data_IF_250689302448
#
_entry.id   IF_250689302448
#
_cell.length_a   1.000
_cell.length_b   1.000
_cell.length_c   1.000
_cell.angle_alpha   90.00
_cell.angle_beta   90.00
_cell.angle_gamma   90.00
#
_symmetry.space_group_name_H-M   'P 1'
#
loop_
_entity.id
_entity.type
_entity.pdbx_description
1 polymer ?
#
# COMPACT_ATOMS: atom_id res chain seq x y z
N UNK A 1 3.70 24.24 -12.75
CA UNK A 1 4.19 23.52 -11.89
C UNK A 1 4.65 23.94 -10.63
N UNK A 2 4.55 23.03 -9.42
CA UNK A 2 4.60 23.30 -8.33
C UNK A 2 5.18 22.50 -7.68
N UNK A 3 6.29 22.86 -6.29
CA UNK A 3 6.61 21.48 -5.70
C UNK A 3 5.50 21.24 -4.41
N UNK A 4 5.44 20.29 -4.54
CA UNK A 4 4.50 19.64 -3.03
C UNK A 4 5.49 19.96 -1.84
N UNK A 5 4.72 20.64 -1.08
CA UNK A 5 5.26 20.75 0.18
C UNK A 5 6.21 19.21 0.52
N UNK A 6 7.29 19.47 1.48
CA UNK A 6 8.03 18.33 1.70
C UNK A 6 7.12 17.30 2.50
N UNK A 7 5.70 17.69 3.20
CA UNK A 7 5.32 16.78 3.89
C UNK A 7 4.21 15.76 2.71
N UNK A 8 4.68 16.36 1.92
CA UNK A 8 3.63 15.54 0.51
C UNK A 8 4.34 14.89 -0.28
N UNK A 9 5.69 14.31 0.23
CA UNK A 9 6.52 13.92 -0.79
C UNK A 9 7.80 15.11 -1.30
N UNK A 10 7.01 16.14 -1.31
CA UNK A 10 8.53 17.28 -1.76
C UNK A 10 8.78 17.04 -3.46
N UNK A 11 7.79 16.31 -4.41
CA UNK A 11 8.58 16.77 -5.70
C UNK A 11 7.73 17.87 -6.60
N UNK A 12 8.22 17.93 -7.55
CA UNK A 12 7.67 18.96 -8.46
C UNK A 12 6.57 18.33 -8.64
N UNK A 13 5.73 19.01 -9.48
CA UNK A 13 4.42 18.21 -9.94
C UNK A 13 4.13 19.56 -11.08
N UNK A 14 3.55 18.67 -12.47
CA UNK A 14 2.97 19.91 -13.53
C UNK A 14 1.38 19.72 -12.95
N UNK A 15 1.50 21.26 -13.13
CA UNK A 15 0.08 21.63 -12.80
C UNK A 15 -0.02 23.10 -11.95
N UNK A 16 -0.80 24.04 -11.71
CA UNK A 16 -2.48 24.16 -12.62
C UNK A 16 -1.99 24.26 -13.80
N UNK A 17 -2.88 23.70 -14.83
CA UNK A 17 -2.28 23.99 -16.16
C UNK A 17 -3.82 25.76 -16.61
N UNK A 18 -2.87 26.63 -16.87
CA UNK A 18 -3.56 27.85 -17.25
C UNK A 18 -3.72 28.61 -18.77
N UNK A 19 -4.54 29.22 -19.11
CA UNK A 19 -4.41 30.03 -20.19
C UNK A 19 -4.14 29.18 -21.74
N UNK A 20 -5.28 27.81 -21.79
CA UNK A 20 -5.54 27.11 -23.18
C UNK A 20 -6.87 27.97 -24.21
N UNK A 21 -6.85 29.17 -24.15
CA UNK A 21 -7.56 29.74 -25.05
C UNK A 21 -7.08 29.80 -26.56
N UNK A 22 -5.49 29.30 -26.73
CA UNK A 22 -5.17 29.20 -27.87
C UNK A 22 -4.72 27.60 -28.39
N UNK A 23 -5.10 26.39 -27.80
CA UNK A 23 -5.48 25.30 -27.78
C UNK A 23 -5.83 24.64 -29.00
N UNK A 24 -6.04 23.92 -29.16
CA UNK A 24 -7.08 22.67 -30.08
C UNK A 24 -7.15 23.43 -31.72
N UNK A 25 -6.11 23.66 -32.08
CA UNK A 25 -5.64 24.05 -33.39
C UNK A 25 -5.81 26.07 -33.40
N UNK A 26 -6.35 26.46 -32.50
CA UNK A 26 -7.13 27.91 -32.54
C UNK A 26 -5.90 29.14 -33.06
N UNK A 27 -4.92 28.59 -33.12
CA UNK A 27 -3.84 30.07 -33.31
C UNK A 27 -2.99 29.50 -34.91
N UNK A 28 -2.79 30.72 -35.29
CA UNK A 28 -3.07 30.86 -36.73
C UNK A 28 -1.17 31.33 -37.06
N UNK A 29 -0.14 30.69 -35.81
CA UNK A 29 1.46 30.68 -35.68
C UNK A 29 1.92 29.37 -35.16
N UNK A 30 2.86 29.33 -35.07
CA UNK A 30 3.78 28.35 -34.49
C UNK A 30 3.47 27.09 -34.80
N UNK A 31 2.45 26.90 -35.81
CA UNK A 31 2.75 25.25 -36.58
C UNK A 31 1.32 25.27 -35.36
N UNK A 32 0.31 26.32 -34.44
CA UNK A 32 -0.42 25.36 -33.33
C UNK A 32 -1.59 25.14 -34.20
N UNK A 33 -2.02 25.11 -35.62
CA UNK A 33 -2.90 24.57 -36.06
C UNK A 33 -3.02 23.36 -36.52
N UNK A 34 -1.63 22.76 -36.92
CA UNK A 34 -1.20 21.14 -36.88
C UNK A 34 -1.24 20.21 -35.97
N UNK A 35 -2.35 19.34 -36.38
CA UNK A 35 -2.37 18.12 -35.80
C UNK A 35 -0.92 17.20 -35.32
N UNK A 36 -0.31 16.98 -36.26
CA UNK A 36 1.14 16.42 -36.17
C UNK A 36 1.85 16.65 -35.09
N UNK A 37 2.76 16.40 -34.35
CA UNK A 37 4.13 17.00 -33.81
C UNK A 37 3.51 16.57 -31.98
N UNK A 38 5.09 16.76 -31.16
CA UNK A 38 4.86 17.00 -29.82
C UNK A 38 5.01 18.14 -29.44
N UNK A 39 5.07 19.36 -29.91
CA UNK A 39 5.18 20.63 -29.71
C UNK A 39 5.39 21.42 -30.78
N UNK A 40 4.71 22.92 -30.41
CA UNK A 40 5.13 23.76 -31.75
C UNK A 40 5.95 24.62 -32.26
N UNK A 41 6.01 25.11 -33.61
CA UNK A 41 7.72 25.77 -33.52
C UNK A 41 7.71 27.56 -33.01
N UNK A 42 7.60 27.59 -31.69
CA UNK A 42 7.71 28.30 -31.09
C UNK A 42 8.62 28.96 -30.38
N UNK A 43 9.95 28.11 -30.99
CA UNK A 43 10.97 27.93 -30.12
C UNK A 43 11.33 26.85 -28.82
N UNK A 44 12.19 26.57 -28.63
CA UNK A 44 12.81 25.90 -28.41
C UNK A 44 11.65 25.79 -26.60
N UNK A 45 11.27 24.74 -26.67
CA UNK A 45 10.24 23.98 -25.53
C UNK A 45 10.79 23.77 -24.21
N UNK A 46 10.11 23.23 -22.98
CA UNK A 46 11.67 23.36 -21.34
C UNK A 46 11.91 22.00 -21.77
N UNK A 47 13.51 22.50 -21.82
CA UNK A 47 14.42 21.29 -21.86
C UNK A 47 14.34 19.57 -20.93
N UNK A 48 13.30 20.12 -20.29
CA UNK A 48 13.30 18.51 -19.48
C UNK A 48 11.81 17.34 -20.15
N UNK A 49 11.29 18.12 -21.44
CA UNK A 49 10.43 16.92 -22.14
C UNK A 49 11.53 16.40 -23.13
N UNK A 50 12.72 16.88 -23.70
CA UNK A 50 13.93 16.25 -24.35
C UNK A 50 14.16 14.92 -23.32
N UNK A 51 14.80 16.10 -22.25
CA UNK A 51 15.32 14.51 -21.23
C UNK A 51 14.23 13.65 -20.49
N UNK A 52 13.26 13.54 -20.43
CA UNK A 52 12.09 13.19 -20.09
C UNK A 52 11.54 11.77 -21.29
N UNK A 53 11.88 12.75 -22.57
CA UNK A 53 11.20 11.64 -23.54
C UNK A 53 12.54 10.76 -23.64
N UNK A 54 14.11 11.25 -23.45
CA UNK A 54 15.53 10.43 -23.60
C UNK A 54 15.09 9.38 -22.46
N UNK A 55 14.34 8.88 -22.04
CA UNK A 55 14.26 7.78 -20.60
C UNK A 55 13.16 6.90 -21.71
N UNK A 56 13.47 5.60 -21.61
CA UNK A 56 12.60 4.34 -22.22
C UNK A 56 11.60 4.27 -21.27
N UNK A 57 11.82 4.03 -19.98
CA UNK A 57 10.37 4.01 -18.79
C UNK A 57 9.96 4.68 -19.19
N UNK A 58 10.01 6.41 -18.47
CA UNK A 58 9.17 7.69 -19.29
C UNK A 58 7.88 7.60 -20.53
N UNK A 59 9.17 6.98 -21.53
CA UNK A 59 8.14 6.81 -22.62
C UNK A 59 7.34 5.27 -22.79
N UNK A 60 7.32 4.65 -22.01
CA UNK A 60 6.45 3.43 -22.04
C UNK A 60 5.11 4.19 -21.27
N UNK A 61 5.27 4.74 -19.99
CA UNK A 61 5.04 4.66 -19.19
C UNK A 61 4.20 6.14 -19.80
N UNK A 62 4.26 7.05 -20.11
CA UNK A 62 3.44 7.92 -20.69
C UNK A 62 2.22 7.52 -22.38
N UNK A 63 3.09 6.29 -22.82
CA UNK A 63 2.37 5.55 -23.78
C UNK A 63 1.03 4.62 -23.11
N UNK A 64 1.27 4.29 -21.87
CA UNK A 64 0.33 3.22 -21.07
C UNK A 64 -0.78 4.45 -20.33
N UNK A 65 -0.81 5.48 -19.91
CA UNK A 65 -1.10 6.16 -19.28
C UNK A 65 -2.07 7.01 -20.30
N UNK A 66 -1.40 7.07 -21.98
CA UNK A 66 -2.07 7.59 -22.58
C UNK A 66 -3.41 6.75 -22.83
N UNK A 67 -2.69 5.33 -22.99
CA UNK A 67 -3.95 3.86 -23.44
C UNK A 67 -5.06 4.03 -22.20
N UNK A 68 -4.77 3.98 -21.16
CA UNK A 68 -5.48 4.09 -20.19
C UNK A 68 -6.44 5.37 -20.24
N UNK A 69 -6.15 6.35 -20.45
CA UNK A 69 -7.29 7.73 -20.56
C UNK A 69 -7.71 7.90 -21.69
N UNK A 70 -7.86 6.91 -23.02
CA UNK A 70 -8.50 6.60 -23.77
C UNK A 70 -9.53 5.70 -24.53
N UNK A 71 -9.57 4.79 -22.69
CA UNK A 71 -10.26 3.86 -22.62
C UNK A 71 -11.50 4.74 -21.79
N UNK A 72 -11.40 6.00 -21.43
CA UNK A 72 -12.97 6.95 -20.52
C UNK A 72 -12.37 7.92 -20.78
N UNK A 73 -11.67 9.23 -20.30
CA UNK A 73 -12.18 10.20 -20.18
C UNK A 73 -11.73 10.97 -21.52
N UNK A 74 -10.40 10.70 -22.39
CA UNK A 74 -9.88 11.35 -23.45
C UNK A 74 -11.09 10.17 -24.84
N UNK A 75 -11.54 9.49 -24.21
CA UNK A 75 -13.02 8.53 -25.23
C UNK A 75 -13.14 9.96 -26.53
N UNK A 76 -13.23 9.45 -27.78
CA UNK A 76 -14.03 10.39 -28.60
C UNK A 76 -14.88 10.74 -28.55
N UNK A 77 -15.97 10.25 -28.08
CA UNK A 77 -16.93 9.97 -28.18
C UNK A 77 -17.42 11.18 -26.77
N UNK A 78 -16.25 10.76 -25.52
CA UNK A 78 -16.82 11.46 -24.20
C UNK A 78 -16.32 12.52 -24.35
N UNK A 79 -15.21 13.32 -25.20
CA UNK A 79 -14.65 14.59 -25.58
C UNK A 79 -15.80 14.95 -26.35
N UNK A 80 -16.35 14.32 -27.78
CA UNK A 80 -17.70 14.78 -28.02
C UNK A 80 -19.07 15.16 -27.52
N UNK A 81 -19.27 14.57 -26.79
CA UNK A 81 -20.51 14.55 -26.03
C UNK A 81 -20.29 15.67 -24.62
N UNK A 82 -18.92 16.06 -24.62
CA UNK A 82 -18.61 16.89 -23.19
C UNK A 82 -18.91 18.19 -24.34
N UNK A 83 -17.99 18.70 -25.19
CA UNK A 83 -18.18 19.33 -26.67
C UNK A 83 -19.63 19.80 -26.26
N UNK A 84 -20.80 18.75 -26.71
CA UNK A 84 -21.90 18.93 -27.46
C UNK A 84 -22.70 19.71 -25.90
N UNK A 85 -22.52 19.11 -24.69
CA UNK A 85 -23.00 19.62 -23.44
C UNK A 85 -22.54 21.24 -23.33
N UNK A 86 -21.48 21.58 -23.59
CA UNK A 86 -20.72 22.79 -23.46
C UNK A 86 -21.77 23.69 -24.35
N UNK A 87 -21.71 23.56 -25.31
CA UNK A 87 -22.46 24.18 -26.51
C UNK A 87 -24.13 24.12 -26.35
N UNK A 88 -24.59 23.48 -25.94
CA UNK A 88 -25.76 23.06 -25.42
C UNK A 88 -25.58 24.24 -24.69
N UNK A 89 -24.95 24.21 -22.93
CA UNK A 89 -25.15 25.07 -22.05
C UNK A 89 -25.09 26.24 -22.22
N UNK A 90 -24.40 26.55 -23.81
CA UNK A 90 -24.36 27.93 -24.05
C UNK A 90 -24.99 28.97 -25.52
N UNK A 91 -26.10 27.79 -25.62
CA UNK A 91 -26.61 27.89 -26.57
C UNK A 91 -27.53 29.56 -26.56
N UNK A 92 -27.56 29.84 -25.38
CA UNK A 92 -28.77 31.05 -25.67
C UNK A 92 -27.33 32.48 -25.40
N UNK A 93 -26.81 32.17 -24.54
CA UNK A 93 -25.43 33.29 -24.24
C UNK A 93 -24.69 33.61 -25.69
N UNK A 94 -24.42 32.66 -26.54
CA UNK A 94 -23.89 32.52 -27.91
C UNK A 94 -24.29 33.79 -28.50
N UNK A 95 -25.68 33.87 -28.67
CA UNK A 95 -26.65 34.46 -29.05
C UNK A 95 -26.59 36.15 -28.75
N UNK A 96 -26.75 35.99 -27.61
CA UNK A 96 -26.22 37.70 -26.90
C UNK A 96 -25.16 38.10 -27.53
N UNK A 97 -23.88 37.20 -27.17
CA UNK A 97 -22.65 37.21 -27.61
C UNK A 97 -22.22 38.14 -28.68
N UNK A 98 -22.72 37.17 -29.75
CA UNK A 98 -22.63 37.72 -31.01
C UNK A 98 -23.58 39.11 -31.71
N UNK A 99 -24.44 39.02 -30.93
CA UNK A 99 -25.22 40.49 -30.96
C UNK A 99 -24.39 41.81 -31.01
N UNK A 100 -23.96 41.51 -29.70
CA UNK A 100 -23.22 42.41 -29.46
C UNK A 100 -21.41 42.60 -29.77
N UNK A 101 -21.21 41.34 -30.28
CA UNK A 101 -19.81 41.10 -30.70
C UNK A 101 -19.68 40.98 -32.32
N UNK A 102 -20.25 41.03 -33.43
CA UNK A 102 -20.63 39.91 -34.74
C UNK A 102 -18.78 39.73 -35.36
N UNK A 103 -18.54 38.81 -34.83
CA UNK A 103 -17.44 38.16 -35.19
C UNK A 103 -16.93 37.41 -35.98
N UNK A 104 -18.01 36.35 -36.24
CA UNK A 104 -18.69 35.19 -36.72
C UNK A 104 -18.16 35.74 -38.29
N UNK A 105 -17.46 35.15 -39.06
CA UNK A 105 -17.44 35.45 -40.67
C UNK A 105 -16.10 36.35 -40.78
N UNK A 106 -15.60 36.87 -39.50
CA UNK A 106 -14.26 37.94 -39.62
C UNK A 106 -13.39 37.44 -39.09
N UNK A 107 -12.28 37.40 -39.25
CA UNK A 107 -10.74 37.17 -38.95
C UNK A 107 -10.55 37.98 -36.94
N UNK A 108 -10.45 37.19 -36.42
CA UNK A 108 -9.78 37.92 -35.00
C UNK A 108 -8.11 37.38 -34.95
N UNK A 109 -7.61 37.88 -34.61
CA UNK A 109 -6.55 37.81 -34.02
C UNK A 109 -5.93 36.84 -32.88
N UNK A 110 -5.33 35.72 -32.85
CA UNK A 110 -4.90 34.64 -33.50
C UNK A 110 -5.30 33.70 -34.28
N UNK A 111 -6.93 33.48 -34.27
CA UNK A 111 -7.60 32.40 -34.88
C UNK A 111 -6.95 32.12 -36.24
N UNK A 112 -7.11 30.47 -36.46
CA UNK A 112 -6.55 29.66 -37.54
C UNK A 112 -7.78 29.67 -38.61
N UNK A 113 -8.57 28.87 -37.66
CA UNK A 113 -9.95 28.92 -38.52
C UNK A 113 -10.84 29.78 -38.18
N UNK A 114 -11.98 30.18 -39.12
CA UNK A 114 -12.81 31.49 -39.51
C UNK A 114 -14.37 31.18 -39.42
N UNK A 115 -15.19 30.27 -38.80
CA UNK A 115 -16.22 30.18 -39.31
C UNK A 115 -17.68 31.06 -39.45
N UNK A 116 -18.27 30.97 -40.00
CA UNK A 116 -19.44 31.85 -40.88
C UNK A 116 -20.52 31.62 -40.13
N UNK A 117 -20.42 30.60 -39.12
CA UNK A 117 -21.50 30.23 -37.87
C UNK A 117 -20.64 29.65 -36.85
N UNK A 118 -21.36 29.56 -35.53
CA UNK A 118 -21.06 28.95 -34.05
C UNK A 118 -21.08 27.70 -34.69
N UNK A 119 -21.70 26.89 -35.20
CA UNK A 119 -21.99 25.38 -35.48
C UNK A 119 -20.48 25.26 -36.44
N UNK A 120 -20.42 25.51 -37.02
CA UNK A 120 -18.88 25.57 -38.42
C UNK A 120 -17.68 25.72 -37.28
N UNK A 121 -17.62 26.38 -36.28
CA UNK A 121 -16.64 26.57 -35.19
C UNK A 121 -16.56 25.16 -34.28
N UNK A 122 -17.46 24.63 -33.86
CA UNK A 122 -17.58 23.80 -32.98
C UNK A 122 -17.22 22.30 -33.96
N UNK A 123 -17.85 22.43 -35.49
CA UNK A 123 -17.43 20.99 -36.07
C UNK A 123 -15.93 21.11 -36.51
N UNK A 124 -15.09 22.44 -36.85
CA UNK A 124 -13.73 22.48 -36.85
C UNK A 124 -13.14 22.37 -35.38
N UNK A 125 -13.45 22.93 -34.04
CA UNK A 125 -13.22 21.57 -32.64
C UNK A 125 -13.26 20.31 -33.21
N UNK A 126 -14.21 19.71 -33.16
CA UNK A 126 -14.38 18.25 -33.05
C UNK A 126 -13.02 17.52 -34.12
N UNK A 127 -13.46 18.20 -35.51
CA UNK A 127 -12.41 18.03 -36.66
C UNK A 127 -10.84 17.78 -35.86
N UNK A 128 -10.97 19.17 -35.48
CA UNK A 128 -9.39 18.89 -34.88
C UNK A 128 -8.68 18.32 -33.61
N UNK A 129 -9.62 18.17 -33.04
CA UNK A 129 -9.18 17.05 -31.46
C UNK A 129 -9.54 15.68 -32.19
N UNK A 130 -10.25 15.14 -33.18
CA UNK A 130 -10.22 14.13 -33.73
C UNK A 130 -9.07 13.46 -34.38
N UNK A 131 -8.72 14.62 -35.43
CA UNK A 131 -7.85 14.10 -36.17
C UNK A 131 -6.19 14.08 -35.20
N UNK A 132 -6.14 15.25 -33.89
CA UNK A 132 -5.11 15.58 -33.11
C UNK A 132 -4.90 13.54 -32.33
N UNK A 133 -6.07 13.41 -31.95
CA UNK A 133 -5.99 12.15 -31.36
C UNK A 133 -5.80 10.76 -32.04
N UNK A 134 -6.52 10.80 -33.31
CA UNK A 134 -5.44 9.84 -34.12
C UNK A 134 -3.92 9.81 -34.43
N UNK A 135 -3.70 11.32 -34.52
CA UNK A 135 -2.53 11.31 -34.75
C UNK A 135 -1.46 10.72 -33.57
N UNK A 136 -1.64 11.40 -32.33
CA UNK A 136 -1.31 10.76 -30.84
C UNK A 136 -1.42 9.05 -30.66
N UNK A 137 -2.41 8.59 -31.12
CA UNK A 137 -2.78 7.02 -30.95
C UNK A 137 -2.09 6.43 -31.98
N UNK A 138 -1.49 6.70 -32.84
CA UNK A 138 -0.24 6.21 -33.70
C UNK A 138 1.20 6.60 -33.32
N UNK A 139 1.32 7.77 -32.79
CA UNK A 139 2.83 8.12 -32.64
C UNK A 139 2.85 8.61 -31.39
N UNK A 140 2.62 7.99 -30.29
CA UNK A 140 2.96 8.35 -29.08
C UNK A 140 4.15 7.18 -28.81
N UNK A 141 5.14 7.92 -27.72
CA UNK A 141 6.63 7.09 -27.86
C UNK A 141 6.23 5.68 -26.47
N UNK A 142 7.31 4.87 -26.80
CA UNK A 142 7.06 3.74 -26.35
C UNK A 142 6.30 2.41 -26.71
N UNK A 143 6.26 1.78 -26.17
CA UNK A 143 4.94 0.43 -26.10
C UNK A 143 4.42 0.12 -24.88
N UNK A 144 3.40 -0.97 -25.15
CA UNK A 144 2.39 -0.81 -23.82
C UNK A 144 3.66 -2.50 -23.15
N UNK A 145 4.37 -2.68 -23.40
CA UNK A 145 5.10 -4.21 -22.89
C UNK A 145 5.89 -3.74 -21.25
N UNK A 146 5.29 -2.32 -21.06
CA UNK A 146 5.89 -2.01 -19.94
C UNK A 146 4.68 -0.94 -18.59
N UNK A 147 2.99 -1.39 -19.08
CA UNK A 147 2.42 -0.93 -18.55
C UNK A 147 2.10 -1.14 -17.13
N UNK A 148 2.70 -2.15 -16.61
CA UNK A 148 2.86 -2.97 -15.41
C UNK A 148 4.37 -1.64 -14.68
N UNK A 149 5.34 -1.08 -15.34
CA UNK A 149 6.58 -0.31 -15.15
C UNK A 149 6.13 1.09 -14.93
N UNK A 150 5.03 1.14 -13.95
CA UNK A 150 5.04 1.38 -12.48
C UNK A 150 6.35 -0.04 -12.23
N UNK A 151 7.71 0.05 -11.37
CA UNK A 151 7.33 -0.59 -10.93
C UNK A 151 6.68 -0.91 -10.21
N UNK A 152 5.44 -2.21 -10.10
CA UNK A 152 4.37 -1.93 -9.02
C UNK A 152 5.33 -2.05 -7.75
N UNK A 153 5.42 -1.38 -6.64
CA UNK A 153 5.70 -1.18 -5.34
C UNK A 153 6.57 -2.81 -5.25
N UNK A 154 7.68 -4.05 -5.47
CA UNK A 154 7.27 -4.87 -5.13
C UNK A 154 7.16 -5.56 -3.72
N UNK A 155 7.45 -4.57 -3.17
CA UNK A 155 7.46 -4.36 -1.17
C UNK A 155 6.84 -2.69 -0.77
N UNK A 156 6.10 -3.18 -0.64
CA UNK A 156 4.80 -1.90 0.17
C UNK A 156 5.42 -1.81 2.01
N UNK A 157 5.25 -1.02 2.73
CA UNK A 157 4.74 -0.75 3.92
C UNK A 157 3.51 -1.10 4.86
N UNK A 158 3.70 -2.10 5.33
CA UNK A 158 2.20 -2.87 5.78
C UNK A 158 2.04 -2.21 7.34
N UNK A 159 3.00 -2.19 8.08
CA UNK A 159 2.61 -1.93 9.13
C UNK A 159 3.59 -0.81 9.67
N UNK A 160 3.02 0.39 10.81
CA UNK A 160 4.08 1.62 11.17
C UNK A 160 3.98 1.39 13.04
N UNK A 161 5.21 1.12 13.89
CA UNK A 161 5.59 1.69 15.29
C UNK A 161 6.10 2.74 15.20
N UNK A 162 5.41 3.61 15.47
CA UNK A 162 5.92 4.98 15.98
C UNK A 162 5.79 5.76 17.12
N UNK A 163 5.18 4.81 18.38
CA UNK A 163 4.75 5.36 19.74
C UNK A 163 4.51 3.93 20.30
N UNK A 164 5.48 3.33 20.57
CA UNK A 164 5.73 1.74 21.65
C UNK A 164 5.17 2.09 22.63
N UNK A 165 4.91 1.15 23.43
CA UNK A 165 4.37 1.02 24.76
C UNK A 165 5.61 1.49 25.84
N UNK A 166 5.04 2.03 26.85
CA UNK A 166 6.23 2.32 28.04
C UNK A 166 6.43 1.10 28.56
N UNK A 167 6.10 0.22 28.80
CA UNK A 167 6.08 -0.72 29.77
C UNK A 167 6.77 -2.14 28.71
N UNK A 168 6.39 -2.63 27.22
CA UNK A 168 6.55 -3.29 26.54
C UNK A 168 6.97 -2.56 25.20
N UNK A 169 8.36 -1.36 25.29
CA UNK A 169 8.95 -0.94 24.41
C UNK A 169 9.75 -1.36 23.39
N UNK A 170 9.76 -1.47 22.60
CA UNK A 170 10.11 -2.46 21.46
C UNK A 170 11.02 -0.83 20.28
N UNK A 171 11.18 -0.01 20.63
CA UNK A 171 11.27 1.18 20.14
C UNK A 171 10.77 1.41 18.92
N UNK A 172 10.92 2.15 17.80
CA UNK A 172 10.12 2.65 16.51
C UNK A 172 11.04 1.48 15.74
N UNK A 173 9.84 1.12 14.39
CA UNK A 173 10.17 0.25 13.52
C UNK A 173 8.78 0.58 12.43
N UNK A 174 9.30 -0.24 11.26
CA UNK A 174 8.41 -0.38 10.61
C UNK A 174 8.67 -1.31 9.52
N UNK A 175 7.34 -2.26 9.04
CA UNK A 175 7.47 -3.62 8.26
C UNK A 175 7.56 -3.54 6.67
N UNK A 176 8.00 -3.67 6.03
CA UNK A 176 7.85 -4.21 4.53
C UNK A 176 7.65 -5.34 4.30
N UNK A 177 6.39 -5.25 3.14
CA UNK A 177 5.99 -6.65 2.93
C UNK A 177 6.36 -6.78 1.11
N UNK A 178 6.75 -7.98 0.83
CA UNK A 178 6.74 -8.09 -0.71
C UNK A 178 5.55 -8.98 -1.47
N UNK A 179 4.95 -7.87 -1.96
CA UNK A 179 3.59 -9.08 -2.73
C UNK A 179 3.31 -9.12 -3.94
N UNK A 180 4.99 -9.50 -4.50
CA UNK A 180 5.13 -9.63 -5.50
C UNK A 180 5.35 -11.57 -5.51
N UNK A 181 5.38 -11.98 -6.76
CA UNK A 181 5.32 -13.41 -7.24
C UNK A 181 7.19 -13.78 -7.19
N UNK A 182 8.17 -12.57 -7.08
CA UNK A 182 9.53 -13.43 -6.93
C UNK A 182 10.15 -11.99 -5.91
N UNK A 183 11.57 -12.64 -5.46
CA UNK A 183 12.06 -12.19 -4.58
C UNK A 183 12.82 -10.92 -5.22
N UNK A 184 13.23 -9.52 -3.96
CA UNK A 184 13.35 -8.25 -3.89
C UNK A 184 14.84 -8.35 -3.50
N UNK A 185 15.51 -8.21 -3.90
CA UNK A 185 16.57 -7.51 -3.67
C UNK A 185 17.10 -5.97 -3.37
N UNK A 186 17.07 -6.24 -2.23
CA UNK A 186 17.18 -4.84 -1.49
C UNK A 186 18.93 -4.11 -1.18
N UNK A 187 19.09 -5.18 -1.55
CA UNK A 187 20.73 -4.37 -1.04
C UNK A 187 21.53 -2.56 -1.82
N UNK A 188 21.68 -2.25 -0.63
CA UNK A 188 21.79 -1.10 -0.86
C UNK A 188 21.05 -0.27 -1.32
N UNK A 189 19.62 -0.48 -1.06
CA UNK A 189 18.18 0.59 -0.92
C UNK A 189 18.89 1.36 0.47
N UNK A 190 17.67 2.87 -0.04
CA UNK A 190 18.36 3.98 1.55
C UNK A 190 16.88 4.33 1.55
N UNK A 191 16.35 4.11 3.32
CA UNK A 191 15.70 4.38 4.10
C UNK A 191 15.86 5.75 4.54
N UNK A 192 15.18 7.05 4.49
CA UNK A 192 15.00 8.60 5.02
C UNK A 192 13.99 8.65 5.93
N UNK A 193 14.22 9.37 6.96
CA UNK A 193 12.96 10.25 7.14
C UNK A 193 12.82 11.47 6.41
N UNK A 194 11.71 12.03 7.28
CA UNK A 194 11.06 13.83 7.06
C UNK A 194 12.87 14.70 6.75
N UNK A 195 12.29 15.28 5.45
CA UNK A 195 14.03 16.34 5.09
C UNK A 195 14.91 15.68 4.77
N UNK A 196 15.45 14.23 4.85
CA UNK A 196 16.02 13.41 4.31
C UNK A 196 17.47 13.56 4.63
N UNK A 197 17.41 14.17 5.73
CA UNK A 197 19.33 14.51 6.17
C UNK A 197 19.54 12.96 7.09
N UNK A 198 18.79 12.03 7.49
CA UNK A 198 18.73 10.92 8.32
C UNK A 198 18.50 9.90 6.97
N UNK A 199 19.71 8.97 7.21
CA UNK A 199 19.54 7.86 6.39
C UNK A 199 20.04 6.85 6.85
N UNK A 200 19.87 5.19 6.17
CA UNK A 200 19.70 3.83 6.28
C UNK A 200 20.05 3.43 5.12
N UNK A 201 21.02 2.63 5.05
CA UNK A 201 21.49 1.95 3.71
C UNK A 201 21.12 0.34 4.71
N UNK A 202 20.28 0.03 3.47
CA UNK A 202 19.92 -1.65 3.44
C UNK A 202 21.43 -2.56 2.94
N UNK A 203 22.07 -3.30 4.35
CA UNK A 203 23.20 -4.23 4.00
C UNK A 203 22.76 -5.06 2.42
N UNK A 204 24.00 -5.04 2.01
CA UNK A 204 24.19 -5.90 0.70
C UNK A 204 24.30 -7.00 0.88
N UNK A 205 22.78 -8.08 0.24
CA UNK A 205 22.68 -9.26 0.29
C UNK A 205 21.32 -9.63 0.73
N UNK A 206 20.61 -8.39 1.50
CA UNK A 206 19.46 -7.99 2.03
C UNK A 206 18.10 -8.13 0.42
N UNK A 207 17.10 -9.59 0.74
CA UNK A 207 16.83 -9.94 0.07
C UNK A 207 14.95 -10.42 0.73
N UNK A 208 14.02 -9.93 0.27
CA UNK A 208 12.52 -10.05 0.66
C UNK A 208 12.42 -11.46 -0.28
N UNK A 209 11.84 -12.27 0.29
CA UNK A 209 11.49 -13.37 -0.40
C UNK A 209 10.23 -13.12 -1.05
N UNK A 210 9.46 -13.75 -2.26
CA UNK A 210 8.60 -13.36 -2.71
C UNK A 210 7.02 -14.19 -1.69
N UNK A 211 5.99 -13.17 -1.46
CA UNK A 211 5.40 -12.90 -0.10
C UNK A 211 6.17 -13.25 1.56
N UNK A 212 7.52 -12.90 1.49
CA UNK A 212 7.54 -12.18 2.86
C UNK A 212 7.69 -11.26 3.40
N UNK A 213 7.96 -11.19 4.35
CA UNK A 213 8.04 -9.64 5.47
C UNK A 213 9.33 -9.19 6.12
N UNK A 214 9.83 -8.22 6.10
CA UNK A 214 10.92 -7.74 6.73
C UNK A 214 10.85 -6.38 7.67
N UNK A 215 11.29 -6.67 8.69
CA UNK A 215 11.01 -6.03 9.99
C UNK A 215 12.11 -4.90 9.82
N UNK A 216 12.42 -3.24 10.27
CA UNK A 216 13.03 -2.25 9.86
C UNK A 216 13.40 -1.77 11.27
N UNK A 217 14.38 -1.95 12.34
CA UNK A 217 13.94 -1.35 13.66
C UNK A 217 15.23 0.16 13.84
N UNK A 218 14.48 0.27 14.59
CA UNK A 218 15.30 1.98 15.10
C UNK A 218 16.20 1.18 15.83
N UNK A 219 15.83 0.72 16.99
CA UNK A 219 16.66 -0.28 18.57
C UNK A 219 16.41 -1.99 18.67
N UNK A 220 17.33 -2.33 17.30
CA UNK A 220 17.41 -4.14 17.16
C UNK A 220 17.17 -4.81 18.80
N UNK A 221 17.66 -3.95 19.63
CA UNK A 221 17.96 -4.81 21.14
C UNK A 221 16.55 -4.57 21.60
N UNK A 222 15.59 -3.36 22.01
CA UNK A 222 14.43 -3.81 22.07
C UNK A 222 13.76 -3.91 21.67
N UNK A 223 13.61 -4.12 20.40
CA UNK A 223 12.47 -5.03 19.58
C UNK A 223 13.25 -6.34 19.84
N UNK A 224 13.85 -6.95 19.66
CA UNK A 224 14.51 -8.35 19.84
C UNK A 224 13.85 -8.88 21.24
N UNK A 225 13.92 -7.54 22.30
CA UNK A 225 13.22 -8.06 23.66
C UNK A 225 11.54 -8.52 23.25
N UNK A 226 10.97 -7.94 22.31
CA UNK A 226 9.75 -8.04 22.85
C UNK A 226 9.35 -8.86 21.69
N UNK A 227 10.08 -9.17 20.99
CA UNK A 227 9.86 -10.11 19.62
C UNK A 227 10.70 -11.22 19.63
N UNK A 228 11.45 -11.90 20.17
CA UNK A 228 12.34 -12.93 20.45
C UNK A 228 11.96 -14.25 19.18
N UNK A 229 10.90 -14.54 18.78
CA UNK A 229 10.66 -15.01 17.56
C UNK A 229 10.94 -14.75 16.03
N UNK A 230 11.20 -13.52 16.05
CA UNK A 230 11.33 -12.72 14.62
C UNK A 230 12.50 -12.60 14.05
N UNK A 231 13.17 -13.39 12.99
CA UNK A 231 14.38 -13.17 12.83
C UNK A 231 15.10 -12.49 11.30
N UNK A 232 13.77 -11.88 10.76
CA UNK A 232 14.08 -11.48 9.15
C UNK A 232 13.88 -9.77 9.34
N UNK A 233 14.88 -9.21 10.38
CA UNK A 233 15.01 -7.66 10.59
C UNK A 233 16.22 -7.08 11.00
N UNK A 234 16.21 -5.63 10.39
CA UNK A 234 17.24 -4.81 9.97
C UNK A 234 17.04 -3.86 11.12
N UNK A 235 18.57 -2.73 10.82
CA UNK A 235 18.50 -1.93 11.68
C UNK A 235 20.02 -2.38 12.65
N UNK A 236 20.39 -1.36 13.76
CA UNK A 236 19.53 -0.12 13.83
C UNK A 236 19.29 1.03 13.33
N UNK A 237 18.51 1.82 12.63
CA UNK A 237 18.32 2.99 11.66
C UNK A 237 19.03 4.07 12.51
N UNK A 238 19.13 4.04 13.98
CA UNK A 238 19.43 5.10 14.51
C UNK A 238 18.90 6.41 14.86
N UNK A 239 17.92 6.58 14.74
CA UNK A 239 17.39 7.69 14.05
C UNK A 239 15.42 7.53 14.83
N UNK A 240 14.93 8.15 15.37
CA UNK A 240 13.43 7.94 15.89
C UNK A 240 12.35 8.60 14.85
N UNK A 241 11.38 7.84 14.56
CA UNK A 241 10.02 8.25 13.58
C UNK A 241 8.93 9.13 15.02
N UNK A 242 9.30 10.11 13.90
CA UNK A 242 8.38 10.98 14.78
C UNK A 242 6.84 10.86 15.28
N UNK A 243 6.70 10.77 16.89
CA UNK A 243 5.29 11.00 17.39
C UNK A 243 3.91 11.52 16.52
N UNK A 244 4.05 12.48 16.32
CA UNK A 244 3.36 13.49 15.59
C UNK A 244 3.52 13.31 14.34
N UNK A 245 3.88 12.29 13.92
CA UNK A 245 3.78 11.98 12.53
C UNK A 245 4.92 12.09 11.96
N UNK A 246 5.31 11.70 10.59
CA UNK A 246 6.54 11.53 9.92
C UNK A 246 6.44 10.81 8.48
N UNK A 247 7.63 10.70 7.98
CA UNK A 247 7.72 10.28 6.42
C UNK A 247 9.26 9.38 6.45
N UNK A 248 8.42 8.14 5.87
CA UNK A 248 9.50 6.89 5.51
C UNK A 248 9.81 7.36 3.97
N UNK A 249 10.74 7.68 3.64
CA UNK A 249 11.28 7.57 2.21
C UNK A 249 12.38 6.73 1.60
N UNK A 250 11.82 5.68 0.81
CA UNK A 250 12.60 4.58 0.62
C UNK A 250 12.98 4.53 -1.18
N UNK A 251 14.25 4.62 -0.84
CA UNK A 251 14.93 4.58 -2.69
C UNK A 251 16.32 3.37 -3.25
N UNK A 252 15.88 3.06 -4.18
CA UNK A 252 16.79 1.87 -4.62
C UNK A 252 18.02 2.14 -4.61
N UNK A 253 18.71 1.52 -4.96
CA UNK A 253 20.43 1.32 -4.94
C UNK A 253 20.95 2.49 -6.33
N UNK A 254 19.59 2.98 -7.38
CA UNK A 254 20.17 3.57 -7.96
C UNK A 254 19.81 5.04 -8.04
N UNK A 255 19.53 5.36 -6.33
CA UNK A 255 18.95 7.25 -5.81
C UNK A 255 17.28 6.95 -6.57
N UNK A 256 16.51 6.50 -7.06
CA UNK A 256 15.34 6.36 -7.44
C UNK A 256 14.71 5.97 -6.03
N UNK A 257 13.06 7.18 -5.79
CA UNK A 257 12.25 6.51 -5.00
C UNK A 257 11.40 5.43 -5.27
N UNK A 258 11.33 5.19 -4.62
CA UNK A 258 10.76 3.47 -4.53
C UNK A 258 9.17 3.64 -3.64
N UNK A 259 9.47 3.84 -2.56
CA UNK A 259 8.95 3.75 -1.55
C UNK A 259 8.51 4.97 -0.96
N UNK A 260 7.29 5.71 -0.78
CA UNK A 260 6.87 6.97 0.12
C UNK A 260 5.58 7.06 0.93
N UNK A 261 6.09 7.12 2.06
CA UNK A 261 4.59 7.23 3.05
C UNK A 261 4.82 8.03 4.01
N UNK A 262 3.76 8.94 3.97
CA UNK A 262 3.61 9.99 5.38
C UNK A 262 2.64 9.03 6.49
N UNK A 263 2.86 9.41 7.86
CA UNK A 263 1.92 8.84 8.50
C UNK A 263 2.01 10.31 9.71
N UNK A 264 0.75 10.53 10.41
CA UNK A 264 0.58 11.64 10.87
C UNK A 264 -0.76 10.82 12.27
N UNK A 265 -0.72 11.24 13.44
CA UNK A 265 -1.71 11.27 14.16
C UNK A 265 -2.77 12.14 14.51
N UNK A 266 -3.52 12.74 13.44
CA UNK A 266 -4.54 13.78 13.20
C UNK A 266 -4.52 13.77 11.84
N UNK A 267 -5.58 14.68 11.02
CA UNK A 267 -6.08 14.87 9.77
C UNK A 267 -6.25 13.67 9.31
N UNK A 268 -7.09 13.49 9.79
CA UNK A 268 -7.45 11.75 9.17
C UNK A 268 -7.24 10.81 9.54
N UNK A 269 -5.93 10.33 9.71
CA UNK A 269 -5.12 9.19 10.26
C UNK A 269 -5.76 9.29 11.55
N UNK A 270 -5.45 7.27 11.88
CA UNK A 270 -5.87 6.89 13.19
C UNK A 270 -5.29 7.74 14.52
N UNK A 271 -5.56 7.71 15.43
CA UNK A 271 -4.92 8.53 16.45
C UNK A 271 -4.09 7.63 17.88
N UNK A 272 -5.19 6.31 17.57
CA UNK A 272 -4.82 5.25 18.72
C UNK A 272 -2.86 4.79 18.96
N UNK A 273 -2.44 4.87 17.51
CA UNK A 273 -1.12 3.91 17.33
C UNK A 273 -0.16 5.99 17.88
N UNK A 274 -0.53 6.53 18.38
CA UNK A 274 0.33 7.65 19.01
C UNK A 274 0.60 7.71 20.48
N UNK A 275 0.70 6.40 20.98
CA UNK A 275 0.70 5.72 22.50
C UNK A 275 -0.36 4.56 22.59
N UNK A 276 0.44 3.90 23.86
CA UNK A 276 -0.15 2.83 24.39
C UNK A 276 -0.09 1.51 23.72
N UNK A 277 0.69 1.84 22.56
CA UNK A 277 1.69 0.21 21.64
C UNK A 277 0.82 0.09 20.31
N UNK A 278 0.01 0.53 20.39
CA UNK A 278 -0.89 0.12 19.18
C UNK A 278 0.31 1.13 17.40
N UNK A 279 -0.24 0.09 17.05
CA UNK A 279 0.18 0.10 15.67
C UNK A 279 -0.47 0.97 14.59
N UNK A 280 0.08 1.10 13.66
CA UNK A 280 -0.82 1.70 12.22
C UNK A 280 -0.76 0.91 11.11
N UNK A 281 -1.63 0.02 11.00
CA UNK A 281 -1.64 -0.93 9.98
C UNK A 281 -2.50 -0.69 8.71
N UNK A 282 -1.37 -0.70 7.41
CA UNK A 282 -2.19 -1.29 5.89
C UNK A 282 -3.70 -1.94 5.69
N UNK A 283 -4.80 -0.98 5.16
CA UNK A 283 -5.98 -2.21 4.91
C UNK A 283 -5.68 -3.44 4.14
N UNK A 284 -4.64 -3.24 2.98
CA UNK A 284 -4.44 -4.24 1.65
C UNK A 284 -3.18 -3.58 1.31
N UNK A 285 -2.08 -4.50 1.13
CA UNK A 285 -0.66 -4.40 0.39
C UNK A 285 -1.20 -3.43 -1.11
N UNK A 286 -1.86 -3.10 -1.61
CA UNK A 286 -1.83 -2.90 -2.85
C UNK A 286 -2.28 -0.88 -2.82
N UNK A 287 -2.67 -1.10 -1.29
CA UNK A 287 -3.36 0.65 -1.39
C UNK A 287 -2.24 1.36 -0.97
N UNK A 288 -3.14 2.80 -1.85
CA UNK A 288 -1.77 3.92 -1.38
C UNK A 288 -1.31 4.18 -0.30
N UNK A 289 -0.17 4.34 0.17
CA UNK A 289 -0.01 5.00 1.47
C UNK A 289 0.01 5.98 1.78
N UNK A 290 -0.70 6.88 0.85
CA UNK A 290 -0.08 8.22 0.91
C UNK A 290 -1.84 8.69 1.37
N UNK A 291 -2.75 8.11 1.52
CA UNK A 291 -4.29 8.34 1.72
C UNK A 291 -4.50 7.56 3.01
N UNK A 292 -4.81 8.45 3.99
CA UNK A 292 -4.97 8.19 5.52
C UNK A 292 -6.09 7.41 5.44
N UNK A 293 -7.25 6.91 4.59
CA UNK A 293 -8.55 6.03 4.75
C UNK A 293 -8.11 4.71 4.47
N UNK A 294 -6.80 4.69 3.90
CA UNK A 294 -6.62 2.87 3.74
C UNK A 294 -5.53 2.74 4.92
N UNK A 295 -5.39 3.56 6.09
CA UNK A 295 -4.40 2.64 7.27
C UNK A 295 -5.63 2.66 8.52
N UNK A 296 -5.36 2.19 9.14
CA UNK A 296 -6.51 1.81 10.53
C UNK A 296 -5.54 1.79 11.88
N UNK A 297 -6.14 1.27 13.17
CA UNK A 297 -5.21 1.52 14.20
C UNK A 297 -5.01 -0.32 13.94
N UNK A 298 -4.29 -0.78 14.33
CA UNK A 298 -3.69 -2.13 14.72
C UNK A 298 -4.20 -2.56 15.81
N UNK A 299 -2.97 -3.56 15.91
CA UNK A 299 -2.81 -4.27 17.81
C UNK A 299 -1.87 -3.65 18.78
N UNK A 300 -1.95 -3.53 20.28
CA UNK A 300 -0.86 -3.63 20.49
C UNK A 300 0.22 -4.54 20.53
N UNK A 301 1.64 -3.69 19.90
CA UNK A 301 2.72 -4.59 19.79
C UNK A 301 2.78 -4.98 18.27
N UNK A 302 1.06 -4.78 18.15
CA UNK A 302 1.49 -5.17 16.20
C UNK A 302 1.64 -6.51 16.00
N UNK A 303 1.56 -7.03 13.99
CA UNK A 303 2.39 -8.28 14.19
C UNK A 303 3.38 -8.42 13.16
N UNK A 304 4.66 -7.70 13.19
CA UNK A 304 5.64 -7.83 12.90
C UNK A 304 6.58 -9.16 12.37
N UNK A 305 6.18 -9.39 10.83
CA UNK A 305 7.14 -10.28 10.75
C UNK A 305 6.06 -11.31 9.78
N UNK A 306 4.92 -10.93 9.89
CA UNK A 306 3.43 -11.56 9.48
C UNK A 306 2.60 -10.84 8.68
N UNK A 307 1.28 -11.20 8.28
CA UNK A 307 -0.33 -10.53 7.40
C UNK A 307 -0.80 -10.00 9.40
N UNK A 308 -1.02 -9.18 9.00
CA UNK A 308 -2.26 -8.12 9.78
C UNK A 308 -3.04 -9.56 10.40
N UNK A 309 -3.07 -9.64 11.92
CA UNK A 309 -4.65 -10.57 12.42
C UNK A 309 -4.91 -9.16 13.60
N UNK A 310 -6.62 -9.79 13.69
CA UNK A 310 -7.39 -9.08 14.52
C UNK A 310 -7.40 -9.23 15.57
N UNK A 311 -7.18 -8.04 16.45
CA UNK A 311 -6.56 -8.09 17.79
C UNK A 311 -7.74 -8.86 18.35
N UNK A 312 -7.12 -10.19 19.44
CA UNK A 312 -8.74 -10.55 19.87
C UNK A 312 -9.10 -9.44 21.39
N UNK A 313 -9.81 -8.70 20.78
CA UNK A 313 -10.77 -7.92 21.18
C UNK A 313 -11.62 -8.85 22.60
N UNK A 314 -11.67 -10.28 22.65
CA UNK A 314 -12.10 -10.90 23.53
C UNK A 314 -11.26 -10.34 24.89
N UNK A 315 -11.64 -9.52 25.79
CA UNK A 315 -10.44 -9.51 27.06
C UNK A 315 -10.63 -10.83 27.06
N UNK A 316 -9.32 -10.79 27.37
CA UNK A 316 -8.91 -12.87 27.93
C UNK A 316 -8.92 -12.61 29.05
N UNK A 317 -10.32 -13.15 29.40
CA UNK A 317 -10.44 -13.96 31.24
C UNK A 317 -9.99 -15.15 30.59
N UNK A 318 -8.71 -15.44 31.20
CA UNK A 318 -7.72 -16.72 31.12
C UNK A 318 -9.04 -18.05 31.76
N UNK A 319 -9.69 -18.56 30.83
CA UNK A 319 -11.23 -19.35 31.16
C UNK A 319 -10.40 -20.61 32.10
N UNK A 320 -8.86 -20.89 31.58
CA UNK A 320 -8.45 -21.97 32.31
C UNK A 320 -7.36 -20.87 33.36
N UNK A 321 -8.04 -21.19 34.81
CA UNK A 321 -6.93 -20.36 35.83
C UNK A 321 -6.02 -21.72 36.01
N UNK A 322 -4.80 -21.63 35.96
CA UNK A 322 -3.44 -22.11 36.73
C UNK A 322 -2.86 -23.41 35.78
N UNK A 323 -2.07 -24.16 36.17
CA UNK A 323 -1.33 -25.03 35.51
C UNK A 323 -2.29 -25.97 35.37
N UNK A 324 -1.49 -26.62 34.13
CA UNK A 324 -2.31 -28.18 33.96
C UNK A 324 -1.82 -29.43 34.33
N UNK A 325 -2.36 -30.02 35.71
CA UNK A 325 -1.57 -31.49 36.02
C UNK A 325 -1.63 -32.59 35.16
N UNK A 326 -0.86 -32.92 34.60
CA UNK A 326 -0.77 -33.82 34.08
C UNK A 326 -0.09 -35.34 34.59
N UNK A 327 -0.70 -36.58 34.86
CA UNK A 327 -0.46 -37.61 35.45
C UNK A 327 -0.61 -39.03 34.86
N UNK A 328 -0.20 -40.40 35.17
CA UNK A 328 1.55 -40.22 35.52
C UNK A 328 2.05 -39.46 34.63
N UNK A 329 3.21 -38.61 34.55
CA UNK A 329 4.22 -38.69 33.70
C UNK A 329 5.56 -38.67 34.14
N UNK A 330 6.13 -39.70 33.56
CA UNK A 330 6.20 -40.63 32.44
C UNK A 330 5.18 -41.25 32.49
N UNK A 331 3.80 -41.93 31.27
CA UNK A 331 3.25 -42.66 31.24
C UNK A 331 3.30 -44.05 30.55
N UNK A 332 2.84 -45.36 30.88
CA UNK A 332 3.14 -46.58 29.77
C UNK A 332 1.67 -46.70 29.04
N UNK A 333 0.43 -46.53 29.79
CA UNK A 333 -0.45 -46.82 29.20
C UNK A 333 -1.90 -45.70 29.21
N UNK A 334 -1.81 -44.86 30.19
CA UNK A 334 -3.25 -43.96 30.23
C UNK A 334 -2.19 -42.47 31.15
N UNK A 335 -2.75 -41.08 29.87
CA UNK A 335 -2.43 -40.17 30.90
C UNK A 335 -3.72 -39.34 31.03
N UNK A 336 -3.79 -38.95 32.03
CA UNK A 336 -4.88 -38.02 32.41
C UNK A 336 -4.27 -36.25 32.81
N UNK A 337 -5.01 -35.42 32.19
CA UNK A 337 -4.62 -34.06 32.19
C UNK A 337 -6.39 -33.16 32.70
N UNK A 338 -5.39 -32.77 34.08
CA UNK A 338 -6.49 -31.70 35.06
C UNK A 338 -6.62 -30.63 34.75
N UNK A 339 -7.64 -29.92 34.87
CA UNK A 339 -7.42 -28.42 34.31
C UNK A 339 -8.48 -27.74 35.13
N UNK A 340 -8.71 -25.97 35.20
CA UNK A 340 -9.38 -26.00 35.85
C UNK A 340 -10.31 -24.63 34.97
N UNK A 341 -11.55 -24.34 34.62
CA UNK A 341 -12.13 -23.43 33.90
C UNK A 341 -13.32 -22.59 34.79
N UNK A 342 -12.75 -20.97 34.80
CA UNK A 342 -13.27 -20.18 35.49
C UNK A 342 -13.99 -19.87 35.20
N UNK A 343 -14.60 -19.90 33.75
CA UNK A 343 -16.08 -19.34 32.84
C UNK A 343 -16.07 -20.61 32.25
N UNK A 344 -17.64 -20.39 31.42
CA UNK A 344 -17.73 -21.56 30.33
C UNK A 344 -17.21 -21.28 28.80
N UNK A 345 -17.02 -22.64 28.57
CA UNK A 345 -16.20 -21.96 27.22
C UNK A 345 -16.55 -23.67 26.77
N UNK A 346 -16.55 -23.98 25.20
CA UNK A 346 -16.19 -25.11 24.26
C UNK A 346 -14.39 -25.65 24.29
N UNK A 347 -14.48 -27.08 24.87
CA UNK A 347 -12.66 -27.56 25.52
C UNK A 347 -12.36 -28.75 24.22
N UNK A 348 -11.28 -28.02 23.53
CA UNK A 348 -10.94 -29.50 22.72
C UNK A 348 -8.92 -29.37 23.64
N UNK A 349 -8.66 -30.48 23.52
CA UNK A 349 -7.58 -31.64 23.79
C UNK A 349 -6.86 -32.48 22.57
N UNK A 350 -6.03 -31.76 22.14
CA UNK A 350 -4.76 -32.24 20.92
C UNK A 350 -3.67 -32.77 21.81
N UNK A 351 -3.17 -33.89 20.65
CA UNK A 351 -1.72 -34.57 21.36
C UNK A 351 -1.08 -34.54 19.99
N UNK A 352 0.20 -34.31 19.89
CA UNK A 352 0.89 -34.31 18.48
C UNK A 352 2.38 -35.03 18.93
N UNK A 353 3.08 -35.50 18.01
CA UNK A 353 4.09 -36.54 17.92
C UNK A 353 5.35 -34.73 17.88
N UNK A 354 6.93 -35.20 17.66
CA UNK A 354 7.64 -34.19 18.20
C UNK A 354 7.75 -33.88 16.70
N UNK A 355 7.20 -34.34 15.36
CA UNK A 355 7.30 -33.58 14.21
C UNK A 355 5.82 -32.20 14.17
N UNK A 356 5.43 -32.62 15.49
CA UNK A 356 3.93 -31.67 15.00
C UNK A 356 2.33 -32.80 14.06
N UNK A 357 2.92 -33.61 14.34
CA UNK A 357 1.59 -34.74 13.24
C UNK A 357 0.53 -34.67 14.69
N UNK A 358 -0.63 -34.66 14.35
CA UNK A 358 -1.70 -35.02 15.19
C UNK A 358 -1.66 -36.65 15.59
N UNK A 359 -1.46 -37.07 16.61
CA UNK A 359 -1.83 -38.16 16.99
C UNK A 359 -3.13 -38.51 17.72
N UNK A 360 -3.49 -37.36 18.39
CA UNK A 360 -4.89 -37.51 18.89
C UNK A 360 -5.51 -36.38 19.33
N UNK A 361 -6.98 -36.28 19.49
CA UNK A 361 -8.00 -35.35 19.93
C UNK A 361 -9.06 -35.73 20.52
N UNK A 362 -9.36 -34.85 21.48
CA UNK A 362 -10.73 -34.82 22.39
C UNK A 362 -12.22 -34.36 21.07
N UNK A 363 -13.06 -35.34 21.72
CA UNK A 363 -14.29 -34.32 20.89
C UNK A 363 -14.02 -32.58 21.66
N UNK A 364 -14.78 -31.94 21.03
CA UNK A 364 -15.28 -30.44 21.38
C UNK A 364 -16.11 -30.62 22.31
N UNK A 365 -16.27 -30.16 23.20
CA UNK A 365 -16.92 -29.99 24.37
C UNK A 365 -17.58 -28.92 25.20
N UNK A 366 -18.46 -28.18 25.43
CA UNK A 366 -18.90 -27.03 25.82
C UNK A 366 -19.29 -27.89 27.07
N UNK A 367 -18.19 -26.86 28.50
CA UNK A 367 -18.17 -27.06 29.58
C UNK A 367 -18.61 -25.66 30.30
N UNK A 368 -19.13 -26.04 31.40
CA UNK A 368 -18.88 -24.75 32.37
C UNK A 368 -18.08 -24.51 33.16
N UNK A 369 -17.70 -23.41 34.51
CA UNK A 369 -16.93 -23.55 35.33
C UNK A 369 -16.81 -24.53 36.18
N UNK A 370 -15.77 -24.99 36.20
CA UNK A 370 -15.43 -26.12 37.07
C UNK A 370 -13.72 -26.85 37.03
N UNK A 371 -13.85 -27.62 37.18
CA UNK A 371 -12.13 -28.73 37.63
C UNK A 371 -12.67 -30.38 36.83
N UNK A 372 -11.53 -30.07 35.76
CA UNK A 372 -12.10 -31.17 34.66
C UNK A 372 -11.01 -32.53 34.67
N UNK A 373 -10.75 -33.62 34.27
CA UNK A 373 -10.02 -34.34 34.15
C UNK A 373 -10.60 -34.96 32.92
N UNK A 374 -9.78 -35.20 32.18
CA UNK A 374 -9.47 -36.01 30.30
C UNK A 374 -8.50 -36.92 30.99
N UNK A 375 -8.80 -37.72 30.59
CA UNK A 375 -7.81 -39.50 30.80
C UNK A 375 -8.07 -39.91 28.47
N UNK A 376 -6.92 -40.32 28.37
CA UNK A 376 -6.69 -40.46 27.67
C UNK A 376 -5.36 -42.15 27.55
N UNK A 377 -5.86 -42.95 26.31
CA UNK A 377 -5.22 -44.63 26.00
C UNK A 377 -3.76 -43.54 25.31
N UNK A 378 -2.92 -43.75 25.93
CA UNK A 378 -1.78 -43.74 24.99
C UNK A 378 -1.01 -45.19 24.95
N UNK A 379 -1.79 -46.62 25.04
CA UNK A 379 -0.97 -47.48 24.78
C UNK A 379 -0.55 -47.92 23.67
N UNK A 380 -1.22 -47.06 22.51
CA UNK A 380 -0.73 -47.73 21.32
C UNK A 380 0.15 -46.29 20.85
N UNK A 381 0.42 -45.42 21.59
CA UNK A 381 1.49 -44.56 20.96
C UNK A 381 2.85 -45.17 21.34
N UNK A 382 4.02 -44.84 20.29
CA UNK A 382 5.54 -45.39 20.53
C UNK A 382 6.19 -44.30 21.89
N UNK A 383 6.66 -45.94 22.37
CA UNK A 383 7.77 -44.28 23.49
C UNK A 383 8.55 -43.34 22.59
N UNK A 384 8.53 -42.41 23.58
CA UNK A 384 8.83 -41.18 23.05
C UNK A 384 7.75 -39.73 23.72
N UNK A 385 9.32 -38.41 23.34
CA UNK A 385 8.22 -37.50 23.56
C UNK A 385 6.69 -36.81 22.94
N UNK A 386 6.16 -36.62 23.14
CA UNK A 386 4.71 -35.70 22.68
C UNK A 386 4.40 -34.45 23.69
N UNK A 387 4.10 -33.90 22.70
CA UNK A 387 3.18 -32.81 23.58
C UNK A 387 1.75 -32.35 23.39
N UNK A 388 1.09 -31.68 24.10
CA UNK A 388 -0.39 -31.37 23.89
C UNK A 388 -0.63 -30.24 24.12
N UNK A 389 -1.83 -30.19 23.66
CA UNK A 389 -2.50 -28.67 23.80
C UNK A 389 -3.89 -28.69 24.00
N UNK A 390 -4.32 -27.72 24.76
CA UNK A 390 -5.25 -27.67 25.22
C UNK A 390 -6.13 -26.14 24.95
N UNK A 391 -7.10 -25.95 24.23
CA UNK A 391 -7.65 -24.88 23.58
C UNK A 391 -8.93 -24.41 23.92
N UNK A 392 -9.63 -23.39 24.54
CA UNK A 392 -10.76 -23.04 24.95
C UNK A 392 -11.28 -21.97 23.89
N UNK A 393 -12.49 -22.05 23.57
CA UNK A 393 -13.30 -21.45 22.47
C UNK A 393 -12.49 -21.18 21.27
N UNK A 394 -11.23 -21.87 20.93
CA UNK A 394 -10.38 -21.94 19.71
C UNK A 394 -9.18 -20.57 19.88
N UNK A 395 -9.29 -20.17 20.98
CA UNK A 395 -8.40 -18.91 21.03
C UNK A 395 -7.67 -18.79 22.25
N UNK A 396 -7.50 -19.61 23.10
CA UNK A 396 -6.42 -19.61 24.15
C UNK A 396 -6.07 -21.21 24.42
N UNK A 397 -4.66 -21.00 24.27
CA UNK A 397 -3.78 -22.16 23.77
C UNK A 397 -2.71 -22.88 25.18
N UNK A 398 -3.05 -23.70 25.92
CA UNK A 398 -2.05 -24.12 26.98
C UNK A 398 -1.37 -25.21 26.35
N UNK A 399 0.14 -25.34 26.62
CA UNK A 399 0.29 -26.33 25.79
C UNK A 399 1.64 -26.79 26.79
N UNK A 400 2.17 -28.35 26.73
CA UNK A 400 2.82 -29.17 27.29
C UNK A 400 3.63 -30.04 26.92
N UNK A 401 4.50 -30.73 27.62
CA UNK A 401 4.82 -32.35 27.19
C UNK A 401 4.55 -33.20 28.16
N UNK A 402 4.54 -34.33 28.07
CA UNK A 402 4.77 -35.84 28.46
C UNK A 402 5.47 -36.95 27.92
N UNK A 403 5.93 -37.72 28.78
CA UNK A 403 6.85 -39.21 28.24
C UNK A 403 6.11 -40.25 28.04
N UNK A 404 6.07 -41.27 27.10
CA UNK A 404 5.87 -41.88 26.97
C UNK A 404 6.72 -43.04 27.15
N UNK A 405 6.62 -44.27 27.79
CA UNK A 405 7.69 -44.99 28.29
C UNK A 405 7.08 -46.42 27.45
#
# INVERSE_FOLDING_TARGET
MYKKRDMYGGRLIMGPLWDFNLAFGNADYCDASLTPGFGTDCGTGPFYWDRLLSDTIYQNLLNCRWNELRKGSLHLDTISDYIDSVASYLDEAKDRNFAKWPVLGNYVWPNYYIGNTYQEEIDYLKSWITNRINWMDTNMPGNDNSCDAKESLQVTITEINYHSDTTNDSGDWFELYNYSSTDVDMSNWIIKDYGGFNSYTIPFGTIIKAGDYLVVCQDTTKFQVQYDTIKNFLGPFNWGLGNGGDDILIFNKYSQPVISTRFDDGNGWPSEPDGGGYTLELSNSDSSLNNFSNWFTGCKGGSPGEEYFPCDTTTSQLIINGDIVIYPNPTNSTISFQYKLISSGNIILKIHDVIGKLVAQSLEESKTAGTYTVTWDASKLKSGLYFYSISSNSDYIYRGKFVKR
#
